data_IF_160142570049
#
_entry.id   IF_160142570049
#
_cell.length_a   1.000
_cell.length_b   1.000
_cell.length_c   1.000
_cell.angle_alpha   90.00
_cell.angle_beta   90.00
_cell.angle_gamma   90.00
#
_symmetry.space_group_name_H-M   'P 1'
#
loop_
_entity.id
_entity.type
_entity.pdbx_description
1 polymer ?
#
# COMPACT_ATOMS: atom_id res chain seq x y z
N UNK A 1 -12.92 -11.63 3.15
CA UNK A 1 -11.65 -12.15 3.20
C UNK A 1 -10.62 -11.36 4.13
N UNK A 2 -9.60 -12.03 4.97
CA UNK A 2 -8.53 -10.90 5.90
C UNK A 2 -8.16 -9.52 4.59
N UNK A 3 -7.91 -8.11 5.09
CA UNK A 3 -7.38 -7.32 4.86
C UNK A 3 -5.88 -7.63 4.24
N UNK A 4 -5.20 -7.03 3.48
CA UNK A 4 -3.91 -7.12 3.43
C UNK A 4 -3.19 -5.73 3.92
N UNK A 5 -2.05 -5.77 4.36
CA UNK A 5 -1.45 -4.42 4.37
C UNK A 5 0.13 -4.15 4.21
N UNK A 6 0.04 -3.67 2.76
CA UNK A 6 1.15 -3.60 2.09
C UNK A 6 2.18 -2.29 2.18
N UNK A 7 3.46 -2.62 2.82
CA UNK A 7 4.07 -1.83 3.22
C UNK A 7 4.73 -0.87 1.60
N UNK A 8 4.81 0.44 2.19
CA UNK A 8 5.25 1.25 0.59
C UNK A 8 6.16 2.22 1.06
N UNK A 9 6.71 3.05 0.22
CA UNK A 9 7.72 4.34 0.62
C UNK A 9 7.07 5.58 1.52
N UNK A 10 5.39 5.57 0.88
CA UNK A 10 4.52 6.34 2.06
C UNK A 10 3.36 6.62 1.30
N UNK A 11 1.97 6.32 2.15
CA UNK A 11 1.63 5.52 3.07
C UNK A 11 1.45 4.16 3.00
N UNK A 12 1.05 3.34 4.09
CA UNK A 12 0.69 1.87 4.11
C UNK A 12 -0.45 1.70 3.21
N UNK A 13 0.00 0.94 2.23
CA UNK A 13 -1.47 0.29 1.43
C UNK A 13 -2.25 0.01 1.73
N UNK A 14 -3.87 -0.52 2.24
CA UNK A 14 -4.70 -0.98 2.91
C UNK A 14 -5.56 -1.59 1.70
N UNK A 15 -5.29 -3.06 1.95
CA UNK A 15 -6.85 -3.65 0.44
C UNK A 15 -7.31 -4.32 1.10
N UNK A 16 -8.55 -4.61 1.22
CA UNK A 16 -9.56 -5.74 1.48
C UNK A 16 -9.43 -7.14 1.42
N UNK A 17 -8.77 -7.17 0.39
CA UNK A 17 -8.11 -8.59 0.37
C UNK A 17 -6.94 -8.78 -1.00
N UNK A 18 -5.90 -9.78 -0.44
CA UNK A 18 -5.11 -10.36 -1.55
C UNK A 18 -5.17 -10.41 -3.01
N UNK A 19 -6.55 -10.99 -3.50
CA UNK A 19 -6.97 -10.52 -5.04
C UNK A 19 -6.59 -9.29 -5.50
N UNK A 20 -7.17 -8.27 -4.76
CA UNK A 20 -6.88 -6.79 -4.83
C UNK A 20 -6.02 -5.68 -5.05
N UNK A 21 -5.05 -6.37 -4.20
CA UNK A 21 -4.17 -6.41 -4.13
C UNK A 21 -2.86 -6.59 -5.52
N UNK A 22 -2.66 -7.64 -5.36
CA UNK A 22 -1.98 -8.50 -6.58
C UNK A 22 -2.67 -7.98 -8.34
N UNK A 23 -3.77 -7.30 -8.13
CA UNK A 23 -4.53 -6.18 -9.18
C UNK A 23 -4.13 -4.98 -9.66
N UNK A 24 -3.71 -4.46 -8.39
CA UNK A 24 -3.74 -2.46 -8.39
C UNK A 24 -2.58 -2.73 -8.10
N UNK A 25 -1.38 -3.71 -7.36
CA UNK A 25 0.03 -3.34 -7.54
C UNK A 25 0.55 -3.23 -8.82
N UNK A 26 1.57 -2.53 -9.38
CA UNK A 26 2.60 -2.72 -10.17
C UNK A 26 3.84 -3.23 -10.00
N UNK A 27 3.67 -4.56 -11.43
CA UNK A 27 4.78 -5.11 -11.16
C UNK A 27 6.44 -4.62 -11.48
N UNK A 28 6.21 -2.69 -12.11
CA UNK A 28 7.53 -2.70 -11.55
C UNK A 28 8.06 -1.59 -11.03
N UNK A 29 6.73 -1.25 -10.02
CA UNK A 29 7.12 -0.47 -8.55
C UNK A 29 7.49 -1.63 -7.84
N UNK A 30 7.33 -3.19 -7.78
CA UNK A 30 7.47 -4.24 -7.15
C UNK A 30 9.15 -4.50 -7.58
N UNK A 31 9.72 -4.29 -8.61
CA UNK A 31 10.78 -4.64 -8.73
C UNK A 31 11.81 -3.80 -8.88
N UNK A 32 11.77 -2.12 -8.52
CA UNK A 32 12.24 -1.04 -8.10
C UNK A 32 11.71 -1.08 -6.09
N UNK A 33 11.15 -2.42 -5.71
CA UNK A 33 11.32 -2.16 -3.97
C UNK A 33 10.53 -1.18 -3.76
N UNK A 34 9.87 -0.54 -4.27
CA UNK A 34 8.63 0.13 -3.62
C UNK A 34 7.60 -0.64 -2.37
N UNK A 35 7.24 -1.64 -2.56
CA UNK A 35 6.57 -2.94 -2.19
C UNK A 35 7.47 -4.08 -1.24
N UNK A 36 7.98 -3.18 -0.15
CA UNK A 36 9.10 -4.16 -0.01
C UNK A 36 8.45 -6.12 0.63
N UNK A 37 7.52 -5.59 1.06
CA UNK A 37 6.53 -7.38 1.78
C UNK A 37 4.98 -6.42 2.25
N UNK A 38 4.24 -7.29 2.73
CA UNK A 38 3.04 -7.43 2.96
C UNK A 38 2.77 -7.79 4.19
N UNK A 39 1.18 -7.71 5.10
CA UNK A 39 0.82 -8.40 6.48
C UNK A 39 -0.42 -8.58 6.37
N UNK A 40 -0.85 -9.74 6.90
CA UNK A 40 -2.42 -9.93 7.07
C UNK A 40 -2.56 -8.99 8.46
N UNK A 41 -3.80 -9.46 8.86
CA UNK A 41 -4.61 -8.59 10.36
C UNK A 41 -3.83 -9.02 11.32
N UNK A 42 -3.29 -10.40 11.41
CA UNK A 42 -2.40 -11.09 12.68
C UNK A 42 -1.21 -10.82 12.21
N UNK A 43 -0.45 -10.58 11.79
CA UNK A 43 0.59 -10.05 11.03
C UNK A 43 1.19 -11.30 10.48
N UNK A 44 0.90 -11.91 9.73
CA UNK A 44 1.37 -12.94 8.94
C UNK A 44 2.13 -12.34 7.63
N UNK A 45 3.18 -12.73 7.61
CA UNK A 45 4.46 -12.01 6.66
C UNK A 45 4.12 -12.83 4.81
N UNK A 46 3.78 -11.73 4.30
CA UNK A 46 3.69 -12.22 2.76
C UNK A 46 4.68 -11.75 1.35
N UNK A 47 5.44 -12.33 1.28
CA UNK A 47 6.61 -12.04 -0.20
C UNK A 47 5.87 -11.20 -1.08
N UNK A 48 6.46 -10.75 -1.80
CA UNK A 48 5.41 -9.58 -2.88
C UNK A 48 6.32 -9.73 -4.35
N UNK A 49 6.52 -10.73 -5.04
CA UNK A 49 7.09 -10.99 -6.18
C UNK A 49 6.22 -10.22 -7.61
N UNK A 50 7.73 -10.62 -8.77
CA UNK A 50 6.97 -9.44 -9.94
C UNK A 50 6.92 -10.89 -10.79
N UNK A 51 5.78 -11.33 -11.40
CA UNK A 51 6.08 -12.42 -12.80
C UNK A 51 5.70 -11.88 -13.63
N UNK A 52 6.74 -11.66 -14.96
CA UNK A 52 6.01 -10.43 -15.81
C UNK A 52 5.55 -8.95 -15.32
N UNK A 53 4.35 -8.82 -16.11
CA UNK A 53 3.23 -8.28 -15.73
C UNK A 53 2.63 -7.87 -14.66
N UNK A 54 2.50 -8.78 -13.73
CA UNK A 54 1.75 -9.55 -12.40
C UNK A 54 2.80 -9.20 -11.50
N UNK A 55 1.70 -9.42 -10.48
CA UNK A 55 2.14 -9.17 -8.48
C UNK A 55 1.79 -10.28 -8.49
N UNK A 56 1.97 -10.82 -7.95
CA UNK A 56 2.18 -12.36 -7.12
C UNK A 56 2.71 -12.12 -5.45
N UNK A 57 1.82 -12.36 -5.12
CA UNK A 57 1.76 -11.95 -3.08
C UNK A 57 1.63 -13.26 -2.65
N UNK A 58 2.72 -13.85 -1.60
CA UNK A 58 2.57 -15.14 -1.21
C UNK A 58 3.01 -15.33 0.25
N UNK A 59 2.70 -16.07 0.96
CA UNK A 59 2.56 -16.06 2.56
C UNK A 59 3.93 -16.93 2.16
N UNK A 60 4.40 -16.23 3.72
CA UNK A 60 6.10 -16.63 3.80
C UNK A 60 5.53 -17.65 5.20
N UNK A 61 6.77 -18.70 5.20
CA UNK A 61 6.66 -19.97 5.92
C UNK A 61 7.54 -19.20 7.01
N UNK A 62 6.94 -18.21 7.64
CA UNK A 62 7.87 -17.30 8.72
C UNK A 62 6.55 -16.68 9.88
N UNK A 63 7.32 -16.85 11.63
CA UNK A 63 5.94 -16.80 12.30
C UNK A 63 5.55 -14.94 12.04
N UNK A 64 4.64 -14.95 12.22
CA UNK A 64 4.03 -13.45 12.42
C UNK A 64 4.38 -12.49 13.49
N UNK A 65 4.53 -11.46 12.72
CA UNK A 65 5.43 -10.20 13.23
C UNK A 65 4.38 -9.32 13.19
N UNK A 66 3.80 -9.23 14.52
CA UNK A 66 3.11 -8.33 15.19
C UNK A 66 3.26 -7.04 15.30
N UNK A 67 4.56 -7.09 15.91
CA UNK A 67 5.49 -6.04 16.53
C UNK A 67 5.38 -5.13 14.90
N UNK A 68 6.48 -5.46 13.91
CA UNK A 68 6.64 -4.93 12.61
C UNK A 68 5.06 -4.40 12.20
N UNK A 69 4.43 -4.81 12.09
CA UNK A 69 3.16 -4.51 11.85
C UNK A 69 2.38 -3.21 12.31
N UNK A 70 2.47 -3.49 13.74
CA UNK A 70 1.96 -2.21 15.02
C UNK A 70 2.59 -0.71 14.38
N UNK A 71 3.95 -0.93 14.07
CA UNK A 71 4.79 0.09 14.02
C UNK A 71 4.35 0.56 13.12
N UNK A 72 4.31 -0.12 11.74
CA UNK A 72 3.49 0.40 10.45
C UNK A 72 2.71 1.01 10.32
N UNK A 73 1.31 0.16 11.35
CA UNK A 73 -0.07 1.05 11.33
C UNK A 73 0.04 2.20 11.92
N UNK A 74 0.80 2.47 13.36
CA UNK A 74 0.84 3.55 14.08
C UNK A 74 1.30 4.62 13.37
N UNK A 75 2.85 4.49 12.28
CA UNK A 75 3.21 5.35 11.72
C UNK A 75 2.33 5.81 10.05
N UNK A 76 1.49 5.01 9.74
CA UNK A 76 0.36 5.20 9.10
C UNK A 76 -0.57 6.11 9.11
N UNK A 77 -1.31 5.71 10.19
CA UNK A 77 -2.00 6.34 11.24
C UNK A 77 -1.46 7.90 11.30
N UNK A 78 -0.49 8.00 12.29
CA UNK A 78 0.36 9.63 12.01
C UNK A 78 0.13 10.53 10.80
N UNK A 79 0.81 9.59 9.85
CA UNK A 79 1.06 10.00 8.78
C UNK A 79 -0.19 10.76 8.15
N UNK A 80 -1.19 10.20 8.48
CA UNK A 80 -2.79 10.80 7.82
C UNK A 80 -3.49 11.77 8.74
N UNK A 81 -2.44 11.87 10.10
CA UNK A 81 -3.18 12.62 11.50
C UNK A 81 -3.89 12.54 12.44
N UNK A 82 -4.27 10.82 12.43
CA UNK A 82 -4.73 10.34 13.29
C UNK A 82 -3.95 9.96 14.29
N UNK A 83 -3.83 9.59 15.89
CA UNK A 83 -2.87 9.90 16.85
C UNK A 83 -3.63 8.78 17.43
N UNK A 84 -2.98 7.78 17.43
CA UNK A 84 -3.11 6.38 17.87
C UNK A 84 -2.48 6.52 19.17
N UNK A 85 -3.22 5.31 20.12
CA UNK A 85 -2.70 5.38 21.76
C UNK A 85 -1.23 4.21 21.58
N UNK A 86 -0.70 5.06 22.44
CA UNK A 86 0.62 3.96 22.58
C UNK A 86 0.54 2.79 22.93
N UNK A 87 -0.37 2.65 24.02
CA UNK A 87 -0.93 1.14 24.52
C UNK A 87 -2.04 0.57 23.37
N UNK A 88 -2.52 0.91 22.24
CA UNK A 88 -2.88 0.10 21.50
C UNK A 88 -2.79 -0.90 20.88
N UNK A 89 -3.78 -1.55 20.91
CA UNK A 89 -3.61 -3.68 20.94
C UNK A 89 -3.54 -3.54 18.91
N UNK A 90 -2.94 -4.59 18.70
CA UNK A 90 -3.09 -4.87 16.92
C UNK A 90 -4.14 -5.05 16.58
N UNK A 91 -5.53 -5.25 17.12
CA UNK A 91 -6.78 -5.34 16.98
C UNK A 91 -7.40 -4.27 16.69
N UNK A 92 -7.08 -3.08 17.42
CA UNK A 92 -7.53 -1.75 17.55
C UNK A 92 -6.63 -0.69 16.57
N UNK A 93 -5.52 -1.22 16.54
CA UNK A 93 -4.90 -0.52 14.99
C UNK A 93 -5.31 -1.01 13.79
N UNK A 94 -5.59 -2.06 13.61
CA UNK A 94 -5.89 -2.65 12.41
C UNK A 94 -7.40 -2.16 12.41
N UNK A 95 -8.38 -1.99 13.03
CA UNK A 95 -9.60 -1.78 12.88
C UNK A 95 -9.80 -0.13 12.66
N UNK A 96 -8.69 0.91 13.43
CA UNK A 96 -8.75 2.20 12.81
C UNK A 96 -8.22 2.18 11.33
N UNK A 97 -7.41 1.83 10.95
CA UNK A 97 -6.87 1.53 9.51
C UNK A 97 -7.66 1.02 8.40
N UNK A 98 -8.05 0.23 9.01
CA UNK A 98 -9.35 -0.05 7.91
C UNK A 98 -10.74 1.26 7.81
N UNK A 99 -11.14 1.49 9.10
CA UNK A 99 -11.95 2.43 9.38
C UNK A 99 -11.92 3.87 8.70
N UNK A 100 -10.60 4.28 8.91
CA UNK A 100 -10.02 5.49 7.98
C UNK A 100 -10.35 5.23 6.53
N UNK A 101 -9.37 4.11 5.74
CA UNK A 101 -9.83 3.99 4.70
C UNK A 101 -11.22 3.75 4.01
N UNK A 102 -11.82 3.00 4.84
CA UNK A 102 -13.55 2.65 4.73
C UNK A 102 -14.38 4.19 4.64
N UNK A 103 -14.04 4.91 5.61
CA UNK A 103 -14.50 6.71 5.76
C UNK A 103 -14.04 7.69 4.15
N UNK A 104 -13.15 7.12 3.84
CA UNK A 104 -12.64 7.66 2.44
C UNK A 104 -12.88 6.97 0.94
N UNK A 105 -12.95 5.92 1.24
CA UNK A 105 -13.59 5.06 0.26
C UNK A 105 -14.81 4.10 0.53
N UNK A 106 -15.89 4.65 0.65
CA UNK A 106 -17.14 4.02 1.42
C UNK A 106 -17.92 3.12 0.05
N UNK A 107 -17.57 3.51 -1.02
CA UNK A 107 -18.15 2.17 -2.22
C UNK A 107 -16.61 1.59 -2.48
N UNK A 108 -15.66 1.39 -2.00
CA UNK A 108 -14.62 0.77 -2.75
C UNK A 108 -14.39 0.87 -4.16
N UNK A 109 -14.18 2.46 -4.53
CA UNK A 109 -14.26 2.41 -5.99
C UNK A 109 -12.91 2.84 -6.26
N UNK A 110 -12.00 2.90 -5.07
CA UNK A 110 -10.46 3.27 -4.96
C UNK A 110 -9.56 2.34 -6.21
N UNK A 111 -9.35 0.62 -5.87
CA UNK A 111 -9.65 -0.11 -7.06
C UNK A 111 -9.97 -0.60 -7.92
N UNK A 112 -11.34 0.38 -8.29
CA UNK A 112 -12.49 0.11 -9.60
C UNK A 112 -11.88 1.40 -10.56
N UNK A 113 -11.28 2.11 -10.69
CA UNK A 113 -11.09 2.95 -11.73
C UNK A 113 -9.51 2.67 -12.29
N UNK A 114 -9.80 2.82 -13.72
CA UNK A 114 -8.35 2.55 -14.14
C UNK A 114 -7.47 4.18 -14.08
N UNK A 115 -6.15 4.17 -13.58
CA UNK A 115 -5.09 5.64 -14.13
C UNK A 115 -5.74 6.15 -14.83
N UNK A 116 -6.38 7.02 -15.05
CA UNK A 116 -6.89 8.18 -15.94
C UNK A 116 -5.39 8.90 -16.86
N UNK A 117 -5.56 8.27 -18.35
CA UNK A 117 -4.32 8.15 -18.88
C UNK A 117 -3.90 9.96 -18.89
N UNK A 118 -4.66 11.01 -18.57
CA UNK A 118 -3.90 12.04 -18.54
C UNK A 118 -3.30 12.42 -17.13
N UNK A 119 -3.01 11.47 -16.28
CA UNK A 119 -2.44 11.61 -15.40
C UNK A 119 -1.07 11.35 -15.51
N UNK A 120 -0.60 10.58 -16.34
CA UNK A 120 0.87 9.52 -17.25
C UNK A 120 1.26 11.19 -17.81
N UNK A 121 -0.15 11.74 -18.94
CA UNK A 121 0.42 12.71 -19.70
C UNK A 121 1.28 13.98 -18.96
N UNK A 122 0.03 14.37 -17.95
CA UNK A 122 1.20 15.54 -17.07
C UNK A 122 2.02 14.64 -16.78
N UNK A 123 2.29 14.06 -16.18
CA UNK A 123 3.94 14.06 -15.40
C UNK A 123 4.45 13.62 -16.67
N UNK A 124 4.48 13.09 -18.05
CA UNK A 124 5.64 13.25 -19.64
C UNK A 124 5.65 14.71 -19.61
N UNK A 125 4.52 16.09 -19.31
CA UNK A 125 5.13 17.15 -19.60
C UNK A 125 5.82 17.66 -18.92
N UNK A 126 5.32 17.37 -17.12
CA UNK A 126 6.66 18.16 -16.47
C UNK A 126 7.95 17.48 -16.81
N UNK A 127 8.11 16.45 -17.22
CA UNK A 127 9.52 15.84 -17.10
C UNK A 127 10.24 16.47 -18.18
N UNK A 128 9.72 16.41 -19.56
CA UNK A 128 9.74 17.54 -20.63
C UNK A 128 9.82 18.68 -20.49
N UNK A 129 9.33 19.50 -19.77
CA UNK A 129 9.39 21.25 -19.75
C UNK A 129 10.66 21.30 -18.32
N UNK A 130 10.88 20.06 -17.94
CA UNK A 130 12.08 20.13 -16.46
C UNK A 130 13.26 19.85 -17.51
N UNK A 131 13.55 19.06 -18.17
CA UNK A 131 14.60 18.73 -19.15
C UNK A 131 14.69 19.75 -20.20
N UNK A 132 14.09 20.29 -20.85
CA UNK A 132 14.04 22.15 -21.67
C UNK A 132 14.44 23.22 -20.67
N UNK A 133 13.82 23.05 -19.70
CA UNK A 133 14.32 24.41 -18.44
C UNK A 133 16.04 23.80 -18.50
N UNK A 134 16.25 22.73 -18.09
CA UNK A 134 17.83 22.65 -17.79
C UNK A 134 19.41 22.57 -19.09
N UNK A 135 18.29 22.53 -20.02
CA UNK A 135 19.25 22.84 -21.32
C UNK A 135 18.91 24.14 -22.24
N UNK A 136 18.16 25.25 -21.48
CA UNK A 136 18.12 26.42 -22.08
C UNK A 136 19.05 27.36 -21.17
#
# INVERSE_FOLDING_TARGET
MPSIFVEADEPLLVFPDLKVAQRYLEAEDVRNGIYPRAFGPSGEQYSIDADGSRVIISLMDAPADAATLMALLKRSLTAVGEQPDDDATLPELVASAEAFWDERDPIGDRFSKPVPWWGCLLAVIAIGAMAAYILA
#
